data_IF_821243851980
#
_entry.id   IF_821243851980
#
_cell.length_a   1.000
_cell.length_b   1.000
_cell.length_c   1.000
_cell.angle_alpha   90.00
_cell.angle_beta   90.00
_cell.angle_gamma   90.00
#
_symmetry.space_group_name_H-M   'P 1'
#
loop_
_entity.id
_entity.type
_entity.pdbx_description
1 polymer ?
#
# COMPACT_ATOMS: atom_id res chain seq x y z
N UNK A 1 8.65 -3.43 -12.94
CA UNK A 1 7.72 -3.50 -11.70
C UNK A 1 8.50 -2.92 -10.53
N UNK A 2 8.12 -1.35 -10.34
CA UNK A 2 8.79 -0.90 -8.57
C UNK A 2 7.77 -0.97 -7.44
N UNK A 3 8.16 -1.04 -6.16
CA UNK A 3 7.72 -1.74 -4.59
C UNK A 3 8.11 -0.41 -3.81
N UNK A 4 7.31 0.46 -3.54
CA UNK A 4 6.89 1.37 -2.43
C UNK A 4 6.52 1.41 -1.57
N UNK A 5 7.01 1.74 -0.20
CA UNK A 5 6.67 1.78 1.09
C UNK A 5 6.10 3.26 1.07
N UNK A 6 4.92 3.85 1.66
CA UNK A 6 4.63 4.98 2.12
C UNK A 6 4.07 5.22 3.23
N UNK A 7 4.84 5.80 4.22
CA UNK A 7 3.91 6.15 5.30
C UNK A 7 3.19 7.51 5.25
N UNK A 8 1.97 7.46 5.74
CA UNK A 8 1.54 8.83 5.56
C UNK A 8 0.84 9.56 7.04
N UNK A 9 1.41 10.39 6.98
CA UNK A 9 1.53 11.16 8.11
C UNK A 9 0.22 12.43 8.73
N UNK A 10 -0.79 11.62 9.05
CA UNK A 10 -1.90 12.11 9.66
C UNK A 10 -2.51 11.83 11.09
N UNK A 11 -3.82 12.55 11.62
CA UNK A 11 -4.18 12.15 12.94
C UNK A 11 -5.75 11.49 11.92
N UNK A 12 -6.19 11.51 10.88
CA UNK A 12 -7.28 10.55 10.98
C UNK A 12 -7.56 9.33 11.02
N UNK A 13 -8.39 8.37 11.85
CA UNK A 13 -8.48 7.41 11.91
C UNK A 13 -9.12 6.38 10.74
N UNK A 14 -9.68 7.67 9.65
CA UNK A 14 -10.29 6.57 8.89
C UNK A 14 -9.13 6.31 7.57
N UNK A 15 -8.21 6.78 7.92
CA UNK A 15 -7.11 6.65 6.38
C UNK A 15 -6.01 5.61 6.73
N UNK A 16 -5.72 5.30 5.78
CA UNK A 16 -4.16 4.58 6.47
C UNK A 16 -3.32 4.92 6.44
N UNK A 17 -2.49 4.93 7.85
CA UNK A 17 -1.20 5.08 7.97
C UNK A 17 -0.06 4.45 7.32
N UNK A 18 0.11 3.58 6.45
CA UNK A 18 1.30 2.81 5.87
C UNK A 18 0.17 2.57 4.20
N UNK A 19 0.87 3.02 3.31
CA UNK A 19 0.62 2.23 1.73
C UNK A 19 1.75 1.53 1.27
N UNK A 20 1.70 0.08 1.11
CA UNK A 20 2.69 -0.47 0.42
C UNK A 20 2.78 -0.99 -0.97
N UNK A 21 2.54 -1.02 -2.46
CA UNK A 21 2.46 -0.87 -3.55
C UNK A 21 3.38 -1.29 -3.84
N UNK A 22 2.90 -2.71 -4.83
CA UNK A 22 3.64 -3.11 -5.99
C UNK A 22 2.96 -2.50 -7.48
N UNK A 23 3.90 -1.72 -8.41
CA UNK A 23 3.58 -0.76 -9.19
C UNK A 23 3.90 -1.55 -10.63
N UNK A 24 3.36 -1.30 -11.72
CA UNK A 24 3.83 -1.25 -13.17
C UNK A 24 4.87 0.10 -13.31
N UNK A 25 5.61 -0.32 -14.15
CA UNK A 25 6.96 0.70 -14.44
C UNK A 25 6.33 2.06 -14.46
N UNK A 26 4.98 2.06 -14.99
CA UNK A 26 4.51 3.34 -15.53
C UNK A 26 3.45 3.70 -14.54
N UNK A 27 3.77 3.29 -13.08
CA UNK A 27 3.27 3.63 -11.97
C UNK A 27 1.93 3.27 -11.57
N UNK A 28 1.24 1.99 -12.62
CA UNK A 28 -0.27 1.42 -12.20
C UNK A 28 0.11 0.45 -10.76
N UNK A 29 -1.22 0.43 -9.71
CA UNK A 29 -1.07 0.05 -9.23
C UNK A 29 -1.50 -1.66 -9.27
N UNK A 30 -0.80 -2.63 -9.53
CA UNK A 30 -1.01 -3.93 -9.79
C UNK A 30 -1.36 -4.88 -8.10
N UNK A 31 -0.87 -4.64 -7.31
CA UNK A 31 -1.43 -4.81 -5.50
C UNK A 31 -1.04 -3.57 -4.74
N UNK A 32 -1.81 -4.09 -3.75
CA UNK A 32 -1.97 -2.52 -2.63
C UNK A 32 -1.87 -3.14 -1.30
N UNK A 33 -1.50 -3.07 -0.39
CA UNK A 33 -1.22 -3.05 1.33
C UNK A 33 -1.85 -1.69 2.11
N UNK A 34 -2.51 -1.63 2.55
CA UNK A 34 -2.67 -0.38 3.29
C UNK A 34 -3.07 -0.82 5.18
N UNK A 35 -2.46 -0.20 5.76
CA UNK A 35 -1.93 -0.51 7.18
C UNK A 35 -2.95 0.89 7.70
N UNK A 36 -4.03 0.34 8.36
CA UNK A 36 -4.74 1.52 9.03
C UNK A 36 -4.56 2.38 10.51
N UNK A 37 -5.07 3.03 11.13
CA UNK A 37 -4.47 2.87 12.81
C UNK A 37 -5.43 1.75 13.63
N UNK A 38 -4.50 1.33 14.58
CA UNK A 38 -4.92 -0.08 15.09
C UNK A 38 -4.60 -0.98 14.46
N UNK A 39 -3.88 -1.29 13.40
CA UNK A 39 -3.33 -2.58 13.20
C UNK A 39 -4.58 -3.39 12.01
N UNK A 40 -5.34 -2.60 11.72
CA UNK A 40 -6.25 -3.30 10.36
C UNK A 40 -5.60 -3.70 9.35
N UNK A 41 -5.69 -4.57 8.50
CA UNK A 41 -5.22 -4.55 7.04
C UNK A 41 -6.23 -4.58 5.82
N UNK A 42 -5.94 -3.43 4.60
CA UNK A 42 -6.43 -3.75 3.61
C UNK A 42 -6.18 -4.42 2.58
N UNK A 43 -6.02 -5.07 1.90
CA UNK A 43 -5.87 -5.43 0.79
C UNK A 43 -6.36 -5.63 -0.55
N UNK A 44 -5.82 -5.17 -1.92
CA UNK A 44 -6.49 -5.09 -3.53
C UNK A 44 -5.48 -5.69 -4.65
N UNK A 45 -6.11 -6.31 -5.32
CA UNK A 45 -5.24 -6.82 -6.51
C UNK A 45 -6.03 -7.20 -7.54
N UNK A 46 -6.19 -7.58 -8.59
CA UNK A 46 -6.80 -7.62 -9.81
C UNK A 46 -7.91 -8.75 -9.67
N UNK A 47 -7.52 -9.61 -8.33
CA UNK A 47 -8.32 -10.92 -8.22
C UNK A 47 -9.12 -10.62 -6.65
N UNK A 48 -9.00 -8.80 -6.33
CA UNK A 48 -9.98 -8.61 -5.26
C UNK A 48 -9.63 -8.39 -4.69
N UNK A 49 -10.15 -7.60 -3.58
CA UNK A 49 -10.14 -6.46 -2.58
C UNK A 49 -10.46 -6.96 -1.17
N UNK A 50 -10.41 -5.98 0.06
CA UNK A 50 -10.58 -6.92 1.03
C UNK A 50 -10.39 -5.63 2.09
N UNK A 51 -11.03 -5.09 3.45
CA UNK A 51 -10.64 -4.52 4.55
C UNK A 51 -10.78 -2.95 3.93
N UNK A 52 -11.48 -3.07 3.01
CA UNK A 52 -11.60 -1.64 2.55
C UNK A 52 -10.67 -0.64 1.48
N UNK A 53 -9.70 -1.73 1.18
CA UNK A 53 -9.03 -0.74 0.54
C UNK A 53 -9.72 -1.67 -1.26
N UNK A 54 -9.00 -0.89 -2.24
CA UNK A 54 -9.22 -0.78 -3.56
C UNK A 54 -8.00 -0.35 -4.62
N UNK A 55 -7.76 -0.54 -5.56
CA UNK A 55 -6.91 -0.68 -6.51
C UNK A 55 -6.81 1.18 -6.98
N UNK A 56 -5.93 1.82 -6.76
CA UNK A 56 -6.23 3.50 -7.60
C UNK A 56 -6.76 3.33 -8.83
N UNK A 57 -7.40 4.27 -9.44
CA UNK A 57 -7.54 4.81 -10.70
C UNK A 57 -6.67 5.66 -11.45
N UNK A 58 -5.91 5.96 -10.56
CA UNK A 58 -4.48 7.06 -11.27
C UNK A 58 -3.32 6.19 -10.95
N UNK A 59 -2.41 6.62 -11.67
CA UNK A 59 -0.68 6.41 -11.56
C UNK A 59 -0.81 6.98 -10.16
N UNK A 60 0.69 5.98 -9.40
CA UNK A 60 1.08 6.70 -8.49
C UNK A 60 1.85 6.99 -8.91
N UNK A 61 2.52 8.34 -7.72
CA UNK A 61 4.03 9.32 -8.30
C UNK A 61 4.83 8.31 -7.74
N UNK A 62 6.02 9.46 -8.34
CA UNK A 62 7.51 8.59 -8.09
C UNK A 62 7.73 9.31 -6.40
N UNK A 63 8.77 8.25 -5.94
CA UNK A 63 8.89 8.63 -4.24
C UNK A 63 9.64 10.23 -4.48
N UNK A 64 10.07 10.54 -5.60
CA UNK A 64 11.00 11.81 -5.20
C UNK A 64 9.61 12.90 -5.19
N UNK A 65 8.26 12.76 -5.62
CA UNK A 65 7.31 13.28 -5.77
C UNK A 65 6.53 12.97 -4.54
N UNK A 66 6.59 12.03 -3.91
CA UNK A 66 5.80 12.01 -2.83
C UNK A 66 6.33 12.04 -1.83
N UNK A 67 7.64 12.50 -1.49
CA UNK A 67 8.86 12.47 -0.71
C UNK A 67 8.77 14.71 -0.16
N UNK A 68 8.41 15.13 -1.80
CA UNK A 68 8.36 17.01 -1.55
C UNK A 68 6.99 17.21 -0.70
N UNK A 69 6.38 16.13 -0.24
CA UNK A 69 5.07 16.71 0.83
C UNK A 69 5.27 16.36 1.85
N UNK A 70 5.18 17.14 3.22
CA UNK A 70 5.58 16.71 4.59
C UNK A 70 5.29 15.67 5.03
N UNK A 71 3.84 15.43 4.62
CA UNK A 71 2.74 14.51 4.91
C UNK A 71 3.08 12.95 4.50
N UNK A 72 4.12 13.18 3.75
CA UNK A 72 4.61 11.38 3.25
C UNK A 72 6.04 11.11 3.37
N UNK A 73 6.93 10.10 3.86
CA UNK A 73 7.43 9.42 4.02
C UNK A 73 7.87 7.94 2.72
N UNK A 74 7.90 7.99 2.10
CA UNK A 74 8.24 7.26 1.00
C UNK A 74 9.76 6.42 1.09
N UNK A 75 9.64 5.29 0.69
CA UNK A 75 10.97 4.00 0.59
C UNK A 75 10.52 3.26 -0.25
N UNK A 76 11.81 3.32 -1.49
CA UNK A 76 12.18 1.93 -2.03
C UNK A 76 12.04 0.75 -1.44
N UNK A 77 11.23 -0.16 -1.73
CA UNK A 77 11.36 -1.50 -1.23
C UNK A 77 11.38 -2.58 -2.20
N UNK A 78 12.02 -3.78 -1.92
CA UNK A 78 12.47 -4.88 -2.58
C UNK A 78 10.90 -6.21 -2.91
N UNK A 79 11.29 -6.74 -3.63
CA UNK A 79 9.66 -7.75 -3.94
C UNK A 79 9.81 -8.63 -3.18
N UNK A 80 11.19 -9.56 -2.21
CA UNK A 80 11.01 -10.04 -1.86
C UNK A 80 10.52 -9.79 -0.52
N UNK A 81 10.61 -8.51 0.08
CA UNK A 81 10.08 -7.73 1.48
C UNK A 81 8.72 -7.85 0.74
N UNK A 82 7.82 -7.43 -0.22
CA UNK A 82 6.81 -6.80 -0.55
C UNK A 82 6.23 -8.00 -0.14
N UNK A 83 5.98 -9.39 -1.24
CA UNK A 83 5.86 -10.63 -0.91
C UNK A 83 5.48 -11.58 0.50
N UNK A 84 6.85 -11.06 1.72
CA UNK A 84 6.54 -11.68 2.82
C UNK A 84 5.33 -10.58 3.60
N UNK A 85 5.23 -9.23 3.19
CA UNK A 85 4.30 -8.68 3.85
C UNK A 85 2.69 -9.00 3.10
N UNK A 86 2.53 -9.05 1.78
CA UNK A 86 1.73 -9.59 0.78
C UNK A 86 0.89 -10.77 1.75
N UNK A 87 2.00 -11.68 2.07
CA UNK A 87 1.76 -13.23 2.32
C UNK A 87 1.04 -13.33 3.83
N UNK A 88 1.93 -12.09 4.92
CA UNK A 88 1.22 -12.16 6.37
C UNK A 88 -0.07 -11.26 6.42
N UNK A 89 -0.16 -10.34 5.52
CA UNK A 89 -1.71 -9.64 5.23
C UNK A 89 -2.76 -10.73 4.88
N UNK A 90 -2.36 -11.64 3.97
CA UNK A 90 -3.00 -12.73 3.03
C UNK A 90 -3.59 -13.39 4.78
N UNK A 91 -2.89 -13.99 5.27
CA UNK A 91 -3.31 -14.94 6.32
C UNK A 91 -4.12 -14.12 7.28
N UNK A 92 -4.16 -12.68 7.55
CA UNK A 92 -4.59 -12.49 8.34
C UNK A 92 -6.27 -12.38 8.55
N UNK A 93 -6.35 -12.38 6.81
CA UNK A 93 -8.26 -12.32 6.67
C UNK A 93 -8.77 -13.30 7.51
N UNK A 94 -10.05 -12.55 8.33
CA UNK A 94 -10.55 -13.24 8.83
C UNK A 94 -11.53 -14.27 8.14
N UNK A 95 -11.33 -15.62 8.73
CA UNK A 95 -12.36 -16.99 7.33
C UNK A 95 -13.81 -16.13 7.37
N UNK A 96 -14.41 -16.58 6.52
CA UNK A 96 -15.89 -16.71 6.39
C UNK A 96 -16.76 -17.22 7.38
#
# INVERSE_FOLDING_TARGET
>A
MRYQFVEWLHEFDSEPVAIIQELTDDGWEVRKIEVFPGGSVGLASSRGESGGSALAELSSPDLDAINRSPEFNGVAIGPRLFEALWREASRARPRP
#
